data_IF_727881651323
#
_entry.id   IF_727881651323
#
_cell.length_a   1.000
_cell.length_b   1.000
_cell.length_c   1.000
_cell.angle_alpha   90.00
_cell.angle_beta   90.00
_cell.angle_gamma   90.00
#
_symmetry.space_group_name_H-M   'P 1'
#
loop_
_entity.id
_entity.type
_entity.pdbx_description
1 polymer ?
#
# COMPACT_ATOMS: atom_id res chain seq x y z
N UNK A 1 0.17 72.37 58.11
CA UNK A 1 -0.92 72.07 59.60
C UNK A 1 0.00 71.26 60.28
N UNK A 2 0.21 71.84 61.63
CA UNK A 2 0.48 71.09 62.96
C UNK A 2 -0.23 70.15 63.24
N UNK A 3 -0.27 69.35 63.38
CA UNK A 3 -1.66 67.94 64.43
C UNK A 3 -1.14 68.46 65.74
N UNK A 4 -1.71 68.83 66.51
CA UNK A 4 -1.85 68.65 67.98
C UNK A 4 -1.94 67.24 68.47
N UNK A 5 -0.98 66.58 68.76
CA UNK A 5 -2.09 64.91 68.88
C UNK A 5 -1.77 65.08 70.73
N UNK A 6 -3.31 64.71 71.34
CA UNK A 6 -3.53 64.41 72.51
C UNK A 6 -2.99 62.94 72.62
N UNK A 7 -2.54 62.46 73.91
CA UNK A 7 -2.24 61.36 74.25
C UNK A 7 -2.83 60.25 73.80
N UNK A 8 -4.11 60.49 73.95
CA UNK A 8 -5.05 59.62 73.29
C UNK A 8 -5.11 59.32 72.06
N UNK A 9 -5.09 59.77 71.43
CA UNK A 9 -5.15 59.87 69.54
C UNK A 9 -3.27 59.00 69.28
N UNK A 10 -2.37 58.55 70.22
CA UNK A 10 -1.20 58.37 69.70
C UNK A 10 -1.31 56.52 69.73
N UNK A 11 -2.86 56.02 70.50
CA UNK A 11 -3.11 54.83 70.35
C UNK A 11 -3.96 54.31 69.56
N UNK A 12 -4.86 55.30 68.91
CA UNK A 12 -5.64 54.73 67.93
C UNK A 12 -4.82 55.00 66.45
N UNK A 13 -3.96 56.14 66.45
CA UNK A 13 -2.73 56.20 65.47
C UNK A 13 -1.95 54.88 65.70
N UNK A 14 -1.87 53.92 66.82
CA UNK A 14 -0.62 52.73 66.57
C UNK A 14 -1.32 51.65 65.85
N UNK A 15 -2.62 51.65 66.26
CA UNK A 15 -3.81 50.55 66.25
C UNK A 15 -4.10 50.60 64.60
N UNK A 16 -4.28 51.74 64.08
CA UNK A 16 -4.65 52.16 62.08
C UNK A 16 -3.62 51.84 61.91
N UNK A 17 -2.03 52.08 61.89
CA UNK A 17 -0.85 51.57 61.34
C UNK A 17 -0.91 50.22 61.63
N UNK A 18 -0.96 48.75 62.55
CA UNK A 18 -0.86 48.18 62.82
C UNK A 18 -2.02 47.49 61.80
N UNK A 19 -3.23 48.16 61.94
CA UNK A 19 -4.05 46.88 60.92
C UNK A 19 -4.06 47.67 59.44
N UNK A 20 -3.33 48.64 59.23
CA UNK A 20 -2.71 48.90 58.26
C UNK A 20 -1.65 47.60 57.74
N UNK A 21 -0.58 47.69 58.33
CA UNK A 21 -0.02 46.89 58.76
C UNK A 21 -0.07 45.14 58.04
N UNK A 22 -0.97 44.96 58.99
CA UNK A 22 -1.44 43.41 58.63
C UNK A 22 -2.34 43.44 57.45
N UNK A 23 -3.45 44.44 56.84
CA UNK A 23 -3.52 44.58 55.88
C UNK A 23 -2.25 44.23 54.48
N UNK A 24 -1.68 45.31 54.71
CA UNK A 24 -0.47 44.95 53.63
C UNK A 24 0.05 43.61 53.36
N UNK A 25 0.77 43.15 54.48
CA UNK A 25 0.90 41.74 54.76
C UNK A 25 0.30 40.74 53.91
N UNK A 26 -1.31 40.93 54.35
CA UNK A 26 -2.33 39.47 53.87
C UNK A 26 -2.43 39.90 52.39
N UNK A 27 -2.55 41.57 51.97
CA UNK A 27 -2.49 41.53 50.23
C UNK A 27 -1.40 41.36 49.43
N UNK A 28 -0.52 41.26 50.23
CA UNK A 28 1.04 41.32 49.15
C UNK A 28 1.93 40.19 49.23
N UNK A 29 1.39 39.44 50.71
CA UNK A 29 2.13 38.58 51.04
C UNK A 29 1.31 36.64 50.67
N UNK A 30 -0.08 37.15 51.53
CA UNK A 30 -0.31 35.65 51.24
C UNK A 30 -1.65 35.38 49.94
N UNK A 31 -2.25 36.45 49.35
CA UNK A 31 -2.93 36.66 48.49
C UNK A 31 -2.13 36.39 47.00
N UNK A 32 -1.18 36.80 46.81
CA UNK A 32 0.05 37.05 45.23
C UNK A 32 0.76 35.85 45.64
N UNK A 33 0.90 34.80 46.78
CA UNK A 33 1.65 33.47 46.98
C UNK A 33 0.58 32.36 46.44
N UNK A 34 -0.87 32.43 46.88
CA UNK A 34 -1.87 31.72 46.92
C UNK A 34 -2.19 31.77 44.84
N UNK A 35 -2.23 33.28 44.45
CA UNK A 35 -2.36 32.69 43.12
C UNK A 35 -1.47 32.46 42.24
N UNK A 36 -0.31 32.52 42.47
CA UNK A 36 0.92 32.11 41.82
C UNK A 36 1.39 30.61 42.09
N UNK A 37 0.67 30.18 43.23
CA UNK A 37 0.39 28.27 43.18
C UNK A 37 -0.53 27.73 42.46
N UNK A 38 -2.01 28.36 42.35
CA UNK A 38 -3.20 27.98 41.87
C UNK A 38 -2.79 28.14 40.41
N UNK A 39 -1.83 29.44 39.69
CA UNK A 39 -2.23 29.22 38.65
C UNK A 39 -0.50 28.24 38.14
N UNK A 40 0.57 27.71 38.99
CA UNK A 40 0.88 27.14 38.70
C UNK A 40 0.34 25.56 38.41
N UNK A 41 -0.71 25.45 39.28
CA UNK A 41 -1.50 24.11 39.27
C UNK A 41 -2.11 23.89 38.19
N UNK A 42 -2.68 25.10 37.44
CA UNK A 42 -3.30 24.86 35.81
C UNK A 42 -2.26 24.96 35.21
N UNK A 43 -1.48 25.18 34.82
CA UNK A 43 -0.50 25.47 33.62
C UNK A 43 0.54 24.50 33.93
N UNK A 44 0.58 23.01 34.64
CA UNK A 44 0.59 21.61 34.66
C UNK A 44 0.00 20.96 33.72
N UNK A 45 -1.29 21.14 34.00
CA UNK A 45 -2.84 20.19 33.60
C UNK A 45 -2.64 20.34 32.01
N UNK A 46 -2.55 21.79 31.62
CA UNK A 46 -2.07 22.86 30.25
C UNK A 46 -1.11 21.59 29.46
N UNK A 47 0.00 21.34 30.08
CA UNK A 47 1.19 20.92 29.49
C UNK A 47 1.35 19.60 29.35
N UNK A 48 0.71 18.89 30.46
CA UNK A 48 0.33 17.48 30.64
C UNK A 48 -0.41 16.96 29.36
N UNK A 49 -1.93 17.75 28.94
CA UNK A 49 -2.82 17.84 28.05
C UNK A 49 -1.88 17.61 26.48
N UNK A 50 -1.24 19.05 26.57
CA UNK A 50 -0.56 19.02 24.84
C UNK A 50 0.62 17.81 24.83
N UNK A 51 1.00 17.46 25.86
CA UNK A 51 2.03 16.50 25.71
C UNK A 51 1.31 15.04 25.32
N UNK A 52 0.58 14.88 25.98
CA UNK A 52 -1.02 13.37 25.76
C UNK A 52 -0.95 13.52 23.65
N UNK A 53 -1.73 14.96 23.31
CA UNK A 53 -1.91 15.62 22.13
C UNK A 53 -0.64 15.15 21.29
N UNK A 54 0.61 15.58 21.52
CA UNK A 54 1.88 15.47 21.00
C UNK A 54 2.07 13.86 20.51
N UNK A 55 2.48 13.29 21.80
CA UNK A 55 2.31 11.68 21.95
C UNK A 55 1.38 11.18 21.47
N UNK A 56 0.26 11.14 20.89
CA UNK A 56 -0.96 10.70 20.17
C UNK A 56 -0.71 11.04 18.72
N UNK A 57 0.41 12.05 18.29
CA UNK A 57 -0.01 12.47 17.03
C UNK A 57 1.44 11.97 16.59
N UNK A 58 2.25 11.74 17.22
CA UNK A 58 3.53 11.11 17.36
C UNK A 58 3.42 9.50 16.95
N UNK A 59 2.60 8.59 17.60
CA UNK A 59 2.36 7.48 17.24
C UNK A 59 1.22 7.35 16.14
N UNK A 60 0.41 8.45 15.89
CA UNK A 60 -0.01 7.97 14.74
C UNK A 60 0.88 8.38 13.27
N UNK A 61 1.54 9.21 13.31
CA UNK A 61 2.99 9.52 12.05
C UNK A 61 3.58 7.86 12.27
N UNK A 62 3.77 7.45 13.22
CA UNK A 62 4.74 5.99 13.17
C UNK A 62 3.63 4.91 12.59
N UNK A 63 2.78 4.88 12.73
CA UNK A 63 1.64 4.37 12.18
C UNK A 63 1.59 4.28 10.83
N UNK A 64 1.25 5.37 10.21
CA UNK A 64 1.19 5.67 9.08
C UNK A 64 2.09 5.83 7.88
N UNK A 65 3.75 6.05 8.59
CA UNK A 65 5.29 5.58 8.22
C UNK A 65 4.70 4.03 7.58
N UNK A 66 4.81 3.03 8.87
CA UNK A 66 4.76 1.78 8.69
C UNK A 66 3.85 1.15 7.51
N UNK A 67 2.69 1.45 7.49
CA UNK A 67 1.44 1.59 6.41
C UNK A 67 1.35 2.40 4.87
N UNK A 68 2.55 3.00 5.31
CA UNK A 68 3.48 2.97 3.97
C UNK A 68 4.51 2.37 3.40
N UNK A 69 5.26 2.44 4.21
CA UNK A 69 6.37 1.17 3.88
C UNK A 69 5.38 -0.16 3.32
N UNK A 70 4.61 -0.71 4.20
CA UNK A 70 4.01 -2.02 4.14
C UNK A 70 3.44 -1.81 2.42
N UNK A 71 2.40 -0.79 2.03
CA UNK A 71 2.28 -0.45 0.99
C UNK A 71 2.79 -0.37 0.16
N UNK A 72 4.28 -0.01 0.00
CA UNK A 72 5.65 0.35 -0.84
C UNK A 72 5.53 -1.15 -1.14
N UNK A 73 6.15 -2.12 -0.06
CA UNK A 73 6.72 -3.52 -0.26
C UNK A 73 5.21 -4.30 -1.02
N UNK A 74 4.24 -3.91 -0.62
CA UNK A 74 3.14 -4.64 -1.26
C UNK A 74 3.28 -4.47 -3.34
N UNK A 75 3.23 -3.20 -3.41
CA UNK A 75 3.28 -2.60 -4.36
C UNK A 75 4.38 -3.17 -5.31
N UNK A 76 5.94 -3.49 -4.75
CA UNK A 76 7.08 -3.60 -4.93
C UNK A 76 7.12 -5.04 -5.22
N UNK A 77 6.37 -6.01 -4.67
CA UNK A 77 5.62 -7.25 -4.69
C UNK A 77 5.22 -7.52 -6.08
N UNK A 78 4.30 -6.60 -5.99
CA UNK A 78 3.18 -6.99 -7.20
C UNK A 78 4.32 -6.49 -8.33
N UNK A 79 4.65 -5.39 -8.48
CA UNK A 79 5.26 -4.81 -9.43
C UNK A 79 6.42 -5.96 -10.08
N UNK A 80 7.19 -6.78 -9.22
CA UNK A 80 8.04 -7.75 -9.26
C UNK A 80 7.86 -8.66 -10.38
N UNK A 81 6.06 -9.19 -9.96
CA UNK A 81 5.55 -10.39 -10.57
C UNK A 81 5.11 -10.00 -11.71
N UNK A 82 5.18 -8.36 -12.56
CA UNK A 82 4.74 -7.91 -13.77
C UNK A 82 5.94 -8.16 -14.75
N UNK A 83 5.46 -8.06 -15.80
CA UNK A 83 6.69 -7.97 -16.89
C UNK A 83 7.72 -6.67 -17.44
N UNK A 84 8.63 -6.79 -16.77
CA UNK A 84 9.72 -5.70 -16.93
C UNK A 84 9.49 -4.87 -18.56
N UNK A 85 8.57 -3.39 -17.86
CA UNK A 85 8.41 -2.67 -18.84
C UNK A 85 8.78 -1.31 -19.59
N UNK A 86 9.77 -1.82 -19.56
CA UNK A 86 10.92 -0.61 -20.06
C UNK A 86 10.92 -0.50 -21.79
N UNK A 87 10.78 -1.63 -21.96
CA UNK A 87 10.79 -2.42 -23.58
C UNK A 87 9.95 -3.45 -23.95
N UNK A 88 8.57 -2.85 -24.88
CA UNK A 88 7.73 -3.96 -25.45
C UNK A 88 8.16 -4.86 -26.09
N UNK A 89 9.54 -4.99 -26.51
CA UNK A 89 10.34 -5.99 -27.46
C UNK A 89 10.76 -6.73 -26.57
N UNK A 90 11.38 -6.42 -25.44
CA UNK A 90 11.89 -7.33 -24.55
C UNK A 90 11.09 -7.97 -23.74
N UNK A 91 9.54 -7.34 -23.26
CA UNK A 91 8.14 -8.26 -22.92
C UNK A 91 7.74 -9.20 -23.54
N UNK A 92 8.10 -9.01 -24.84
CA UNK A 92 7.47 -9.85 -25.36
C UNK A 92 8.21 -11.32 -25.80
N UNK A 93 10.05 -11.13 -25.50
CA UNK A 93 10.86 -11.68 -25.55
C UNK A 93 10.88 -12.82 -24.41
N UNK A 94 10.42 -12.23 -22.84
CA UNK A 94 10.05 -13.05 -21.91
C UNK A 94 8.52 -13.24 -21.41
N UNK A 95 7.53 -12.99 -22.28
CA UNK A 95 6.45 -14.09 -22.48
C UNK A 95 6.55 -14.86 -23.57
N UNK A 96 7.12 -15.18 -24.28
CA UNK A 96 7.53 -16.07 -25.16
C UNK A 96 8.35 -16.86 -24.47
N UNK A 97 9.73 -16.68 -23.83
CA UNK A 97 10.30 -17.61 -22.66
C UNK A 97 9.62 -18.23 -22.11
N UNK A 98 8.89 -17.84 -21.51
CA UNK A 98 7.87 -18.38 -19.86
C UNK A 98 7.07 -19.45 -20.72
N UNK A 99 5.99 -18.82 -21.79
CA UNK A 99 5.59 -19.74 -22.43
C UNK A 99 6.07 -21.10 -22.93
N UNK A 100 7.10 -21.00 -23.28
CA UNK A 100 8.16 -22.20 -23.95
C UNK A 100 8.91 -23.28 -22.89
N UNK A 101 9.50 -22.99 -21.81
CA UNK A 101 9.39 -23.15 -20.50
C UNK A 101 8.42 -24.20 -20.55
N UNK A 102 7.41 -23.37 -19.89
CA UNK A 102 5.82 -23.63 -19.57
C UNK A 102 5.56 -24.97 -20.72
N UNK A 103 6.06 -24.69 -21.48
CA UNK A 103 5.03 -26.35 -22.64
C UNK A 103 6.37 -27.03 -22.77
N UNK A 104 7.30 -27.24 -22.35
CA UNK A 104 8.65 -28.02 -22.84
C UNK A 104 9.01 -28.89 -21.50
N UNK A 105 8.02 -28.01 -20.05
CA UNK A 105 7.76 -28.98 -19.06
C UNK A 105 6.73 -29.82 -18.97
N UNK A 106 6.18 -29.88 -19.85
CA UNK A 106 5.14 -30.90 -20.21
C UNK A 106 4.94 -31.60 -21.26
N UNK A 107 6.46 -31.10 -22.27
CA UNK A 107 6.47 -31.78 -23.47
C UNK A 107 5.27 -31.63 -24.74
N UNK A 108 5.08 -30.16 -24.59
CA UNK A 108 4.04 -29.91 -25.74
C UNK A 108 4.81 -29.15 -27.14
N UNK A 109 4.61 -29.80 -27.78
CA UNK A 109 5.12 -28.77 -29.08
C UNK A 109 3.96 -27.96 -29.55
N UNK A 110 5.08 -26.12 -29.92
CA UNK A 110 3.91 -25.19 -30.18
C UNK A 110 4.08 -25.56 -32.09
N UNK A 111 2.66 -25.81 -32.39
CA UNK A 111 2.78 -25.73 -33.93
C UNK A 111 2.45 -24.01 -33.97
N UNK A 112 1.93 -23.14 -33.87
CA UNK A 112 2.22 -21.72 -33.86
C UNK A 112 2.30 -20.71 -32.83
N UNK A 113 3.26 -19.76 -32.99
CA UNK A 113 3.34 -18.68 -32.43
C UNK A 113 3.28 -17.30 -32.88
N UNK A 114 2.42 -16.78 -32.26
CA UNK A 114 2.05 -15.27 -33.23
C UNK A 114 2.37 -13.90 -31.52
N UNK A 115 3.23 -13.57 -31.51
CA UNK A 115 3.08 -12.17 -30.95
C UNK A 115 2.30 -10.65 -31.45
N UNK A 116 1.00 -10.23 -30.96
CA UNK A 116 1.14 -9.25 -31.42
C UNK A 116 1.96 -8.05 -30.41
N UNK A 117 1.81 -6.78 -31.07
CA UNK A 117 2.63 -5.41 -30.68
C UNK A 117 1.61 -5.31 -29.55
N UNK A 118 2.97 -4.48 -27.99
CA UNK A 118 1.89 -4.01 -27.10
C UNK A 118 1.07 -2.90 -27.45
N UNK A 119 -0.09 -3.06 -26.91
CA UNK A 119 -1.16 -2.28 -26.99
C UNK A 119 -1.25 -1.44 -25.90
N UNK A 120 -2.03 -0.02 -25.70
CA UNK A 120 -2.28 0.58 -24.22
C UNK A 120 -3.91 -0.06 -23.97
N UNK A 121 -3.36 -0.86 -22.92
CA UNK A 121 -4.63 -0.95 -22.18
C UNK A 121 -5.67 0.27 -20.91
N UNK A 122 -4.67 0.56 -20.37
CA UNK A 122 -5.02 1.70 -19.84
C UNK A 122 -4.12 2.83 -19.98
N UNK A 123 -4.47 3.99 -18.90
CA UNK A 123 -3.07 4.94 -18.73
C UNK A 123 -2.10 4.57 -18.05
N UNK A 124 -2.11 3.24 -17.48
CA UNK A 124 -0.86 3.15 -16.16
C UNK A 124 0.01 1.56 -17.36
N UNK A 125 -0.83 1.00 -17.91
CA UNK A 125 -0.26 -0.26 -18.71
C UNK A 125 -0.67 -0.43 -20.07
N UNK A 126 0.66 -1.02 -20.60
CA UNK A 126 0.67 -1.81 -21.59
C UNK A 126 0.42 -3.28 -21.93
N UNK A 127 -0.24 -3.95 -22.64
CA UNK A 127 -0.55 -5.27 -22.60
C UNK A 127 -0.07 -6.04 -24.12
N UNK A 128 0.71 -6.81 -23.89
CA UNK A 128 1.28 -7.95 -25.03
C UNK A 128 0.31 -9.07 -24.93
N UNK A 129 0.11 -9.79 -26.06
CA UNK A 129 -0.96 -11.17 -26.25
C UNK A 129 -0.02 -11.29 -27.21
N UNK A 130 -0.18 -12.97 -26.73
CA UNK A 130 0.53 -13.94 -27.54
C UNK A 130 -0.39 -14.89 -27.96
N UNK A 131 -0.60 -15.03 -29.24
CA UNK A 131 -1.63 -16.09 -29.65
C UNK A 131 -0.60 -17.55 -29.94
N UNK A 132 -1.26 -18.76 -28.90
CA UNK A 132 -0.48 -20.19 -29.23
C UNK A 132 -1.44 -21.45 -29.99
N UNK A 133 -1.05 -22.11 -30.91
CA UNK A 133 -1.55 -22.90 -31.23
C UNK A 133 -0.97 -24.74 -31.49
N UNK A 134 -1.65 -25.26 -30.77
CA UNK A 134 -0.98 -26.84 -30.32
C UNK A 134 -1.42 -28.15 -30.27
N UNK A 135 -0.90 -29.06 -30.61
CA UNK A 135 -1.88 -30.23 -30.52
C UNK A 135 -1.53 -31.10 -28.84
N UNK A 136 -2.27 -31.37 -28.42
CA UNK A 136 -1.91 -32.16 -26.85
C UNK A 136 -3.57 -33.04 -26.57
N UNK A 137 -2.97 -34.04 -25.44
CA UNK A 137 -3.68 -34.54 -25.07
C UNK A 137 -4.73 -33.55 -23.76
N UNK A 138 -6.04 -34.19 -23.78
CA UNK A 138 -6.36 -33.04 -22.04
C UNK A 138 -5.76 -33.02 -20.85
N UNK A 139 -5.01 -34.11 -20.64
CA UNK A 139 -4.21 -34.10 -19.39
C UNK A 139 -2.74 -33.25 -19.37
N UNK A 140 -2.00 -32.64 -20.80
CA UNK A 140 -1.21 -32.13 -21.10
C UNK A 140 -1.74 -30.55 -21.27
N UNK A 141 -3.37 -30.13 -22.11
CA UNK A 141 -3.59 -29.03 -21.96
C UNK A 141 -4.10 -27.93 -20.31
N UNK A 142 -3.95 -29.27 -19.48
CA UNK A 142 -4.61 -28.90 -18.09
C UNK A 142 -3.35 -28.51 -17.42
N UNK A 143 -2.23 -29.53 -17.64
CA UNK A 143 -0.87 -29.11 -16.84
C UNK A 143 -0.26 -28.08 -17.52
N UNK A 144 -0.61 -27.47 -18.85
CA UNK A 144 -0.01 -26.23 -19.43
C UNK A 144 -0.48 -24.92 -18.90
N UNK A 145 -2.12 -24.95 -18.79
CA UNK A 145 -2.84 -24.26 -17.74
C UNK A 145 -1.98 -24.03 -16.31
N UNK A 146 -1.72 -25.46 -15.70
CA UNK A 146 -1.26 -25.07 -14.46
C UNK A 146 -0.05 -24.36 -14.58
N UNK A 147 1.03 -24.76 -14.98
CA UNK A 147 2.56 -24.57 -15.19
C UNK A 147 2.34 -22.14 -15.07
N UNK A 148 1.00 -22.22 -16.60
CA UNK A 148 1.32 -20.52 -16.91
C UNK A 148 0.87 -20.08 -15.58
N UNK A 149 0.03 -20.82 -15.05
CA UNK A 149 -0.81 -20.15 -13.83
C UNK A 149 0.21 -20.08 -12.59
N UNK A 150 1.15 -20.93 -12.50
CA UNK A 150 2.20 -20.94 -11.75
C UNK A 150 3.30 -20.08 -12.03
N UNK A 151 4.02 -19.86 -13.22
CA UNK A 151 4.50 -18.79 -13.75
C UNK A 151 4.96 -17.74 -12.69
N UNK A 152 5.94 -17.50 -12.30
CA UNK A 152 6.51 -16.07 -11.58
C UNK A 152 5.85 -14.87 -12.05
N UNK A 153 5.87 -15.00 -12.97
CA UNK A 153 5.47 -13.69 -13.82
C UNK A 153 3.61 -13.99 -13.97
N UNK A 154 2.51 -12.82 -14.27
CA UNK A 154 1.34 -12.50 -13.87
C UNK A 154 1.01 -12.50 -15.08
N UNK A 155 0.31 -13.80 -15.66
CA UNK A 155 0.22 -14.10 -17.12
C UNK A 155 -1.59 -14.55 -16.90
N UNK A 156 -2.02 -13.98 -17.83
CA UNK A 156 -3.56 -14.06 -18.29
C UNK A 156 -3.74 -14.81 -19.03
N UNK A 157 -4.68 -15.54 -19.50
CA UNK A 157 -5.49 -16.49 -20.35
C UNK A 157 -6.68 -15.77 -20.95
N UNK A 158 -6.83 -15.02 -22.16
CA UNK A 158 -7.82 -13.85 -22.88
C UNK A 158 -8.91 -15.39 -23.19
N UNK A 159 -8.34 -15.71 -24.35
CA UNK A 159 -9.29 -16.86 -25.16
C UNK A 159 -8.39 -18.13 -25.15
N UNK A 160 -9.35 -19.17 -25.45
CA UNK A 160 -9.13 -20.34 -25.12
C UNK A 160 -10.41 -21.57 -26.04
N UNK A 161 -9.47 -21.37 -27.04
CA UNK A 161 -10.64 -22.65 -27.64
C UNK A 161 -9.83 -23.81 -28.50
N UNK A 162 -10.74 -24.83 -27.99
CA UNK A 162 -10.07 -26.08 -27.60
C UNK A 162 -11.24 -26.94 -28.44
N UNK A 163 -10.99 -27.62 -29.73
CA UNK A 163 -11.56 -28.68 -30.56
C UNK A 163 -11.02 -29.65 -30.77
N UNK A 164 -11.67 -30.94 -30.69
CA UNK A 164 -11.01 -32.29 -31.53
C UNK A 164 -10.13 -32.58 -32.43
N UNK A 165 -8.97 -32.86 -32.25
CA UNK A 165 -7.75 -32.93 -33.63
C UNK A 165 -8.88 -33.78 -34.78
N UNK A 166 -9.55 -35.34 -34.40
CA UNK A 166 -10.38 -35.65 -35.53
C UNK A 166 -11.83 -36.04 -34.63
N UNK A 167 -12.66 -35.77 -35.36
CA UNK A 167 -14.24 -36.03 -35.25
C UNK A 167 -14.18 -37.72 -35.46
N UNK A 168 -14.52 -38.00 -34.06
CA UNK A 168 -14.62 -39.91 -34.60
C UNK A 168 -16.34 -39.42 -35.28
N UNK A 169 -16.84 -40.25 -36.27
CA UNK A 169 -18.01 -40.23 -36.69
C UNK A 169 -18.78 -42.07 -36.33
N UNK A 170 -17.64 -42.94 -35.93
CA UNK A 170 -17.79 -44.51 -35.98
C UNK A 170 -17.09 -44.97 -34.93
N UNK A 171 -17.81 -46.06 -34.23
CA UNK A 171 -17.43 -46.75 -33.05
C UNK A 171 -16.08 -47.19 -33.61
N UNK A 172 -14.65 -47.09 -33.23
CA UNK A 172 -13.78 -47.88 -33.90
C UNK A 172 -13.70 -49.38 -33.50
N UNK A 173 -13.46 -50.71 -34.36
CA UNK A 173 -13.25 -51.97 -33.69
C UNK A 173 -12.43 -52.56 -33.11
N UNK A 174 -10.97 -51.55 -33.28
CA UNK A 174 -9.34 -52.00 -32.39
C UNK A 174 -9.18 -50.49 -31.40
N UNK A 175 -9.04 -50.75 -30.80
CA UNK A 175 -8.16 -49.90 -29.62
C UNK A 175 -6.68 -49.57 -29.83
N UNK A 176 -6.88 -47.81 -30.06
CA UNK A 176 -5.62 -47.41 -29.63
C UNK A 176 -5.82 -45.81 -30.36
N UNK A 177 -7.14 -45.38 -29.52
CA UNK A 177 -7.68 -43.69 -29.58
C UNK A 177 -6.42 -42.45 -28.78
N UNK A 178 -6.08 -42.22 -29.73
CA UNK A 178 -5.10 -40.97 -29.18
C UNK A 178 -6.32 -39.56 -28.47
N UNK A 179 -6.50 -39.58 -27.56
CA UNK A 179 -7.73 -38.15 -27.79
C UNK A 179 -6.62 -36.89 -27.97
N UNK A 180 -6.48 -36.59 -28.96
CA UNK A 180 -5.93 -35.49 -29.33
C UNK A 180 -6.99 -34.56 -29.68
N UNK A 181 -6.66 -33.50 -29.00
CA UNK A 181 -7.01 -31.56 -28.60
C UNK A 181 -6.45 -30.17 -29.81
N UNK A 182 -6.92 -29.76 -30.65
CA UNK A 182 -5.87 -29.24 -30.78
C UNK A 182 -6.77 -27.75 -30.23
N UNK A 183 -5.67 -27.17 -29.14
CA UNK A 183 -5.84 -25.88 -28.80
C UNK A 183 -5.18 -24.53 -29.23
N UNK A 184 -6.41 -23.74 -29.24
CA UNK A 184 -5.48 -22.26 -29.78
C UNK A 184 -5.83 -21.15 -28.13
N UNK A 185 -4.97 -21.05 -28.12
CA UNK A 185 -4.81 -19.99 -26.33
C UNK A 185 -4.42 -18.60 -26.73
N UNK A 186 -5.30 -17.71 -26.46
CA UNK A 186 -4.30 -16.64 -26.16
C UNK A 186 -4.07 -16.07 -24.84
N UNK A 187 -2.89 -16.00 -24.60
CA UNK A 187 -2.67 -15.37 -23.56
C UNK A 187 -1.74 -13.87 -23.57
N UNK A 188 -2.14 -13.55 -22.54
CA UNK A 188 -1.73 -11.92 -22.40
C UNK A 188 -0.86 -11.04 -21.09
N UNK A 189 0.00 -10.61 -21.18
CA UNK A 189 0.84 -10.39 -20.41
C UNK A 189 0.60 -8.44 -19.79
N UNK A 190 0.81 -8.27 -18.67
CA UNK A 190 1.05 -6.49 -18.83
C UNK A 190 1.79 -6.03 -18.00
N UNK A 191 2.36 -5.05 -18.63
CA UNK A 191 3.57 -4.12 -18.33
C UNK A 191 2.92 -2.72 -17.77
N UNK A 192 3.89 -2.40 -16.85
CA UNK A 192 3.43 -1.16 -16.48
C UNK A 192 4.05 0.20 -17.37
N UNK A 193 3.24 1.31 -18.06
CA UNK A 193 4.11 2.23 -18.63
C UNK A 193 5.05 3.14 -18.31
N UNK A 194 6.14 3.32 -19.04
CA UNK A 194 7.20 4.10 -17.96
C UNK A 194 6.50 5.42 -18.35
N UNK A 195 6.98 6.34 -16.72
CA UNK A 195 6.46 7.72 -16.40
C UNK A 195 6.74 8.55 -17.54
N UNK A 196 5.54 9.22 -18.52
CA UNK A 196 5.62 10.16 -18.93
C UNK A 196 6.83 11.19 -18.60
N UNK A 197 7.76 11.05 -18.88
CA UNK A 197 8.57 12.47 -19.00
C UNK A 197 7.94 13.31 -19.60
N UNK A 198 7.72 14.53 -18.40
CA UNK A 198 7.09 15.79 -18.73
C UNK A 198 8.29 16.68 -19.40
N UNK A 199 8.04 16.91 -20.33
CA UNK A 199 9.44 17.92 -20.87
C UNK A 199 9.25 19.13 -20.63
#
# INVERSE_FOLDING_TARGET
MKLEIRERDRRSVLLLVGAALVYAVFSFGILPAYDALKDASSDVGVKEEQLSRYRRALVRKGHYAKLLEKARKDVSDAQARLIRGDNPTLAAVELQTIVEEAAKKVGLELNQRNISPARKKDEFFNEITMTLAFEATPGQVSQFLEEIRNAPKFIMVRDAQIAPAQVIHEAPKKGDFKKVLRASLTVSAVLPMPPRKSG
#
